data_IF_357519202333
#
_entry.id   IF_357519202333
#
_cell.length_a   1.000
_cell.length_b   1.000
_cell.length_c   1.000
_cell.angle_alpha   90.00
_cell.angle_beta   90.00
_cell.angle_gamma   90.00
#
_symmetry.space_group_name_H-M   'P 1'
#
loop_
_entity.id
_entity.type
_entity.pdbx_description
1 polymer ?
#
# COMPACT_ATOMS: atom_id res chain seq x y z
N UNK A 1 15.26 -5.06 -17.36
CA UNK A 1 14.53 -5.63 -16.65
C UNK A 1 13.18 -5.24 -16.21
N UNK A 2 12.58 -5.14 -17.29
CA UNK A 2 11.31 -4.46 -17.31
C UNK A 2 10.96 -4.98 -15.51
N UNK A 3 10.58 -3.78 -14.70
CA UNK A 3 9.58 -4.28 -13.81
C UNK A 3 8.35 -4.29 -13.91
N UNK A 4 7.52 -5.74 -13.11
CA UNK A 4 5.89 -5.35 -13.15
C UNK A 4 5.58 -4.08 -12.93
N UNK A 5 4.67 -3.58 -13.52
CA UNK A 5 4.26 -2.11 -13.17
C UNK A 5 3.78 -2.45 -11.83
N UNK A 6 4.64 -1.82 -10.70
CA UNK A 6 4.42 -2.00 -9.32
C UNK A 6 3.15 -0.83 -9.37
N UNK A 7 2.29 -1.93 -7.66
CA UNK A 7 1.29 -0.46 -7.55
C UNK A 7 2.20 0.26 -7.11
N UNK A 8 1.67 1.77 -6.55
CA UNK A 8 2.09 2.83 -6.41
C UNK A 8 1.73 3.27 -5.22
N UNK A 9 1.82 4.08 -4.13
CA UNK A 9 0.78 4.82 -3.26
C UNK A 9 1.36 6.09 -2.56
N UNK A 10 1.01 7.02 -2.05
CA UNK A 10 0.95 8.12 -1.55
C UNK A 10 1.35 7.61 -0.16
N UNK A 11 2.76 8.74 0.42
CA UNK A 11 3.50 8.65 1.47
C UNK A 11 3.42 10.03 2.06
N UNK A 12 2.75 10.43 3.11
CA UNK A 12 3.42 11.66 4.16
C UNK A 12 4.11 11.58 5.20
N UNK A 13 5.04 12.49 4.85
CA UNK A 13 6.11 12.28 6.14
C UNK A 13 5.95 13.28 7.39
N UNK A 14 5.41 12.81 8.63
CA UNK A 14 5.72 13.67 9.65
C UNK A 14 6.32 14.70 10.06
N UNK A 15 7.56 14.80 9.63
CA UNK A 15 8.54 15.69 9.40
C UNK A 15 8.33 17.20 8.49
N UNK A 16 7.21 17.00 7.81
CA UNK A 16 7.14 18.20 7.17
C UNK A 16 7.54 17.85 5.74
N UNK A 17 8.06 17.15 5.37
CA UNK A 17 8.32 16.91 3.83
C UNK A 17 7.42 16.45 2.96
N UNK A 18 7.28 16.72 1.65
CA UNK A 18 6.03 16.70 0.89
C UNK A 18 5.77 15.49 0.71
N UNK A 19 4.41 14.96 0.51
CA UNK A 19 4.05 13.53 -0.41
C UNK A 19 4.59 12.76 -1.41
N UNK A 20 5.06 11.93 -1.27
CA UNK A 20 5.94 10.62 -2.26
C UNK A 20 5.25 9.87 -2.45
N UNK A 21 4.97 9.56 -3.58
CA UNK A 21 4.51 8.40 -4.80
C UNK A 21 5.63 7.39 -4.91
N UNK A 22 5.71 6.41 -4.05
CA UNK A 22 6.59 4.96 -4.21
C UNK A 22 5.73 3.81 -4.57
N UNK A 23 6.80 3.18 -5.14
CA UNK A 23 6.12 1.68 -5.42
C UNK A 23 6.14 0.91 -3.81
N UNK A 24 5.17 0.29 -3.79
CA UNK A 24 4.73 -0.31 -3.04
C UNK A 24 5.39 -1.85 -2.16
N UNK A 25 5.87 -2.43 -2.88
CA UNK A 25 7.27 -3.31 -2.37
C UNK A 25 8.25 -2.86 -1.98
N UNK A 26 8.85 -1.56 -2.38
CA UNK A 26 10.36 -0.97 -2.02
C UNK A 26 9.69 -0.57 -0.59
N UNK A 27 8.52 0.07 -0.30
CA UNK A 27 8.03 0.28 1.38
C UNK A 27 8.23 -1.18 2.68
N UNK A 28 8.36 -1.07 3.29
CA UNK A 28 8.44 -1.50 4.65
C UNK A 28 7.84 -1.28 5.67
N UNK A 29 7.45 -2.47 6.92
CA UNK A 29 6.24 -2.28 7.79
C UNK A 29 7.20 -1.92 8.65
N UNK A 30 6.87 -0.92 9.81
CA UNK A 30 7.58 -0.61 10.76
C UNK A 30 7.24 -1.66 12.20
N UNK A 31 6.29 -2.51 12.15
CA UNK A 31 6.18 -3.75 12.57
C UNK A 31 6.20 -4.90 12.63
N UNK A 32 6.19 -5.65 13.53
CA UNK A 32 6.61 -7.57 12.45
C UNK A 32 5.09 -7.70 12.69
N UNK A 33 4.30 -7.73 13.75
CA UNK A 33 3.19 -7.93 13.43
C UNK A 33 1.88 -7.08 12.96
N UNK A 34 0.58 -7.10 12.62
CA UNK A 34 -0.44 -6.40 12.58
C UNK A 34 -1.96 -7.06 12.88
N UNK A 35 -2.73 -5.75 13.89
CA UNK A 35 -4.04 -6.58 13.74
C UNK A 35 -4.76 -7.05 12.51
N UNK A 36 -6.31 -8.43 12.90
CA UNK A 36 -6.62 -8.75 11.26
C UNK A 36 -8.23 -8.13 11.60
N UNK A 37 -8.44 -6.85 12.22
CA UNK A 37 -9.53 -6.16 11.62
C UNK A 37 -8.85 -4.90 11.43
N UNK A 38 -10.13 -4.01 10.66
CA UNK A 38 -9.99 -2.58 10.93
C UNK A 38 -11.00 -2.15 12.41
N UNK A 39 -10.99 -1.02 12.70
CA UNK A 39 -11.94 -0.52 13.66
C UNK A 39 -13.17 0.14 13.12
N UNK A 40 -13.54 0.16 11.87
CA UNK A 40 -14.39 0.21 11.22
C UNK A 40 -15.35 -0.45 10.56
N UNK A 41 -15.04 -1.57 11.01
CA UNK A 41 -15.95 -3.00 10.71
C UNK A 41 -15.66 -3.33 9.44
N UNK A 42 -14.40 -3.13 8.55
CA UNK A 42 -14.28 -2.86 7.11
C UNK A 42 -13.08 -4.72 6.88
N UNK A 43 -13.31 -5.80 6.21
CA UNK A 43 -12.74 -6.29 6.38
C UNK A 43 -11.19 -6.25 5.66
N UNK A 44 -10.12 -6.78 5.59
CA UNK A 44 -8.43 -6.53 4.64
C UNK A 44 -9.11 -7.13 3.05
N UNK A 45 -10.08 -8.17 3.00
CA UNK A 45 -10.25 -8.86 1.76
C UNK A 45 -11.52 -7.51 0.93
N UNK A 46 -12.24 -6.81 1.86
CA UNK A 46 -13.01 -6.03 0.77
C UNK A 46 -12.00 -5.16 0.09
N UNK A 47 -11.25 -4.11 1.23
CA UNK A 47 -10.26 -3.47 0.40
C UNK A 47 -9.02 -3.89 -0.58
N UNK A 48 -8.51 -5.36 -0.61
CA UNK A 48 -7.99 -6.13 -0.97
C UNK A 48 -8.72 -5.87 -2.70
N UNK A 49 -9.87 -6.63 -2.94
CA UNK A 49 -10.98 -6.48 -3.83
C UNK A 49 -11.38 -5.31 -4.69
N UNK A 50 -11.43 -4.38 -3.95
CA UNK A 50 -11.98 -2.91 -4.90
C UNK A 50 -10.42 -2.42 -4.85
N UNK A 51 -9.29 -2.61 -4.65
CA UNK A 51 -7.95 -2.30 -5.11
C UNK A 51 -7.82 -3.56 -5.98
N UNK A 52 -7.96 -4.55 -6.21
CA UNK A 52 -7.53 -5.34 -7.32
C UNK A 52 -8.15 -5.13 -8.91
N UNK A 53 -9.74 -5.00 -7.99
CA UNK A 53 -11.03 -4.78 -9.30
C UNK A 53 -10.47 -3.07 -9.79
N UNK A 54 -9.60 -2.77 -9.18
CA UNK A 54 -9.80 -1.09 -9.74
C UNK A 54 -11.07 0.08 -9.46
N UNK A 55 -11.91 -0.37 -8.60
CA UNK A 55 -13.20 0.06 -8.00
C UNK A 55 -12.44 1.05 -6.60
N UNK A 56 -11.59 0.56 -6.36
CA UNK A 56 -10.59 1.70 -5.51
C UNK A 56 -8.99 1.92 -6.36
N UNK A 57 -8.97 3.73 -6.63
CA UNK A 57 -7.95 4.06 -6.96
C UNK A 57 -7.02 4.80 -5.98
N UNK A 58 -5.71 3.78 -6.26
CA UNK A 58 -4.85 4.07 -5.01
C UNK A 58 -4.28 5.73 -4.76
N UNK A 59 -3.92 6.20 -6.35
CA UNK A 59 -3.25 7.59 -5.63
C UNK A 59 -4.60 8.72 -5.53
N UNK A 60 -5.61 8.04 -5.53
CA UNK A 60 -6.64 9.46 -5.52
C UNK A 60 -7.76 9.07 -4.56
N UNK A 61 -7.30 8.22 -3.98
CA UNK A 61 -8.09 7.63 -2.50
C UNK A 61 -7.35 8.57 -1.62
N UNK A 62 -8.21 9.05 -0.52
CA UNK A 62 -7.34 10.10 0.25
C UNK A 62 -6.95 9.52 1.87
N UNK A 63 -7.87 8.36 1.79
CA UNK A 63 -7.66 7.42 3.10
C UNK A 63 -6.34 6.50 2.79
N UNK A 64 -5.98 5.88 1.95
CA UNK A 64 -4.82 5.41 1.37
C UNK A 64 -3.79 6.13 1.18
N UNK A 65 -4.01 7.84 1.71
CA UNK A 65 -2.57 8.39 1.51
C UNK A 65 -1.75 7.81 3.03
N UNK A 66 -0.84 7.32 3.06
CA UNK A 66 -0.21 6.77 4.20
C UNK A 66 1.11 7.23 4.86
N UNK A 67 1.14 7.45 6.12
CA UNK A 67 2.00 8.03 6.56
C UNK A 67 3.04 7.06 6.95
N UNK A 68 4.30 7.74 6.56
CA UNK A 68 5.74 7.04 6.24
C UNK A 68 7.00 7.97 6.87
N UNK A 69 7.58 7.00 7.18
CA UNK A 69 9.22 7.22 8.21
C UNK A 69 10.30 6.82 7.11
N UNK A 70 11.62 7.64 7.25
CA UNK A 70 12.49 7.70 6.38
C UNK A 70 14.02 7.60 7.87
N UNK A 71 14.30 6.04 7.98
CA UNK A 71 15.27 5.67 8.06
C UNK A 71 16.25 4.78 7.51
N UNK A 72 17.48 5.54 8.10
CA UNK A 72 18.78 4.84 7.25
C UNK A 72 18.64 4.52 5.24
N UNK A 73 17.81 5.76 4.83
CA UNK A 73 17.45 5.45 3.89
C UNK A 73 16.45 4.95 3.55
N UNK A 74 16.05 4.06 3.87
CA UNK A 74 14.84 3.08 3.61
C UNK A 74 13.34 3.89 4.66
N UNK A 75 12.20 3.57 3.75
CA UNK A 75 10.84 3.59 3.82
C UNK A 75 10.32 2.99 5.07
N UNK A 76 9.50 3.22 5.91
CA UNK A 76 8.84 2.65 6.84
C UNK A 76 7.81 3.21 7.09
N UNK A 77 6.31 2.23 6.46
CA UNK A 77 4.74 2.89 6.93
C UNK A 77 4.33 2.70 8.17
N UNK A 78 3.60 3.50 8.85
CA UNK A 78 3.42 3.57 10.16
C UNK A 78 2.30 2.82 9.73
N UNK A 79 1.46 2.99 9.19
CA UNK A 79 -0.35 2.49 8.77
C UNK A 79 0.12 0.64 8.08
N UNK A 80 0.39 -0.32 9.03
CA UNK A 80 0.94 -1.23 8.79
C UNK A 80 -0.21 -2.28 7.93
N UNK A 81 -1.50 -2.39 7.93
CA UNK A 81 -2.55 -2.87 8.13
C UNK A 81 -3.05 -2.42 6.38
N UNK A 82 -3.16 -1.36 5.87
CA UNK A 82 -3.29 -1.01 4.60
C UNK A 82 -2.08 -1.12 3.69
N UNK A 83 -1.00 -0.86 4.26
CA UNK A 83 0.24 -1.30 3.82
C UNK A 83 0.32 -2.78 3.28
N UNK A 84 -0.04 -4.01 3.94
CA UNK A 84 -0.26 -4.92 3.94
C UNK A 84 -1.52 -5.13 2.66
N UNK A 85 -2.59 -4.76 2.96
CA UNK A 85 -3.89 -4.79 1.61
C UNK A 85 -3.03 -4.30 0.10
N UNK A 86 -2.34 -2.92 0.35
CA UNK A 86 -1.90 -2.54 -1.03
C UNK A 86 -0.56 -3.91 -1.35
N UNK A 87 0.20 -4.07 -0.50
CA UNK A 87 1.25 -5.34 -1.03
C UNK A 87 0.12 -6.87 -1.54
N UNK A 88 -0.77 -7.18 -1.08
CA UNK A 88 -1.27 -8.17 -1.01
C UNK A 88 -2.47 -7.83 -2.50
N UNK A 89 -3.02 -6.90 -2.71
CA UNK A 89 -3.66 -6.32 -3.85
C UNK A 89 -2.71 -6.90 -4.86
N UNK A 90 -0.95 -5.86 -4.94
CA UNK A 90 -0.37 -5.73 -6.23
C UNK A 90 0.24 -7.45 -5.75
N UNK A 91 -0.04 -8.58 -4.76
CA UNK A 91 0.40 -9.65 -5.50
C UNK A 91 -0.79 -10.23 -6.58
N UNK A 92 -1.74 -9.98 -5.87
CA UNK A 92 -2.64 -10.36 -6.43
C UNK A 92 -3.54 -10.06 -7.89
N UNK A 93 -3.45 -8.90 -8.30
CA UNK A 93 -3.16 -8.28 -9.44
C UNK A 93 -1.86 -8.39 -10.34
N UNK A 94 -0.61 -8.25 -9.51
CA UNK A 94 0.07 -8.60 -10.15
C UNK A 94 0.71 -9.90 -11.02
N UNK A 95 -0.70 -10.92 -10.61
CA UNK A 95 -0.39 -11.95 -11.61
C UNK A 95 -1.84 -12.07 -12.06
N UNK A 96 -2.53 -11.13 -12.81
CA UNK A 96 -3.34 -10.93 -13.76
C UNK A 96 -3.05 -10.88 -14.88
N UNK A 97 -1.32 -10.57 -15.26
CA UNK A 97 -0.88 -10.59 -16.85
C UNK A 97 -0.88 -12.09 -17.38
N UNK A 98 -1.62 -12.70 -17.66
CA UNK A 98 -1.85 -13.97 -18.00
C UNK A 98 -2.85 -14.52 -18.26
N UNK A 99 -4.02 -13.90 -19.03
CA UNK A 99 -5.45 -13.79 -19.98
C UNK A 99 -5.55 -12.83 -20.71
N UNK A 100 -4.77 -13.21 -21.97
CA UNK A 100 -5.21 -12.24 -22.76
C UNK A 100 -4.57 -12.08 -23.91
#
# INVERSE_FOLDING_TARGET
ANSPVGLAATFHSGSGVMDKIAPVDEVRFTQDSIGHQFTDGRTFEALIDGLVSGTIEVLTAAFLVLEAVWVDGKMFCMNNRRLFCLKEAQRRGGGAERAG
#
